data_IF_436057713209
#
_entry.id   IF_436057713209
#
_cell.length_a   1.000
_cell.length_b   1.000
_cell.length_c   1.000
_cell.angle_alpha   90.00
_cell.angle_beta   90.00
_cell.angle_gamma   90.00
#
_symmetry.space_group_name_H-M   'P 1'
#
loop_
_entity.id
_entity.type
_entity.pdbx_description
1 polymer ?
#
# COMPACT_ATOMS: atom_id res chain seq x y z
N UNK A 1 12.24 -17.51 -6.50
CA UNK A 1 12.64 -16.51 -5.29
C UNK A 1 11.21 -15.54 -5.12
N UNK A 2 9.98 -15.40 -4.48
CA UNK A 2 9.44 -14.83 -4.33
C UNK A 2 9.81 -13.72 -3.33
N UNK A 3 9.14 -12.20 -3.70
CA UNK A 3 9.69 -10.87 -3.35
C UNK A 3 8.65 -11.24 -2.01
N UNK A 4 8.70 -10.74 -0.89
CA UNK A 4 8.26 -10.02 0.38
C UNK A 4 7.42 -9.50 -0.36
N UNK A 5 6.00 -9.06 0.58
CA UNK A 5 5.56 -8.12 0.94
C UNK A 5 4.85 -7.57 2.06
N UNK A 6 5.60 -7.96 3.06
CA UNK A 6 5.59 -7.73 4.47
C UNK A 6 5.12 -6.76 4.71
N UNK A 7 5.94 -5.42 4.58
CA UNK A 7 5.92 -4.13 4.49
C UNK A 7 4.84 -3.14 3.92
N UNK A 8 4.79 -3.46 3.05
CA UNK A 8 3.64 -2.99 2.35
C UNK A 8 2.23 -3.75 2.51
N UNK A 9 1.73 -4.83 3.21
CA UNK A 9 0.94 -5.59 3.98
C UNK A 9 0.70 -5.39 5.35
N UNK A 10 1.90 -4.47 5.87
CA UNK A 10 1.88 -3.75 7.17
C UNK A 10 0.95 -2.23 6.87
N UNK A 11 1.54 -1.40 5.88
CA UNK A 11 1.10 -0.31 5.43
C UNK A 11 -0.95 -0.60 4.65
N UNK A 12 -0.99 -1.38 4.62
CA UNK A 12 -2.62 -1.77 3.71
C UNK A 12 -2.83 -2.00 5.11
N UNK A 13 -2.91 -2.94 5.90
CA UNK A 13 -3.60 -3.60 7.16
C UNK A 13 -3.45 -2.67 8.51
N UNK A 14 -2.58 -1.87 8.51
CA UNK A 14 -2.68 -1.28 9.92
C UNK A 14 -2.53 0.15 9.73
N UNK A 15 -2.10 0.59 8.94
CA UNK A 15 -2.53 2.15 8.82
C UNK A 15 -3.98 2.77 7.66
N UNK A 16 -4.13 1.62 6.74
CA UNK A 16 -5.14 1.79 6.09
C UNK A 16 -6.61 0.78 6.08
N UNK A 17 -6.02 -0.05 7.90
CA UNK A 17 -6.94 -0.66 8.06
C UNK A 17 -8.49 0.22 9.18
N UNK A 18 -9.18 -1.04 9.25
CA UNK A 18 -10.15 -0.19 9.88
C UNK A 18 -10.34 0.84 10.95
N UNK A 19 -9.00 0.82 11.50
CA UNK A 19 -8.79 2.29 12.52
C UNK A 19 -8.16 3.33 11.76
N UNK A 20 -7.98 3.53 10.08
CA UNK A 20 -7.29 4.19 9.70
C UNK A 20 -7.21 5.95 9.69
N UNK A 21 -8.60 6.15 10.70
CA UNK A 21 -8.92 7.28 10.99
C UNK A 21 -7.77 8.06 12.35
N UNK A 22 -7.34 6.89 12.72
CA UNK A 22 -6.02 7.48 13.54
C UNK A 22 -5.02 7.78 12.86
N UNK A 23 -4.83 7.81 11.94
CA UNK A 23 -3.73 8.03 11.01
C UNK A 23 -3.57 9.11 10.41
N UNK A 24 -4.81 9.17 9.45
CA UNK A 24 -5.42 10.21 8.66
C UNK A 24 -6.79 10.36 7.97
N UNK A 25 -7.42 10.83 7.22
CA UNK A 25 -8.74 10.98 6.35
C UNK A 25 -8.83 11.19 5.01
N UNK A 26 -7.36 11.07 4.42
CA UNK A 26 -7.03 11.01 3.41
C UNK A 26 -5.52 9.96 3.09
N UNK A 27 -5.50 9.55 1.81
CA UNK A 27 -4.74 8.52 1.78
C UNK A 27 -2.98 9.37 1.36
N UNK A 28 -2.96 10.67 1.48
CA UNK A 28 -2.24 11.60 1.71
C UNK A 28 -1.62 11.18 3.27
N UNK A 29 -2.79 11.95 3.50
CA UNK A 29 -2.42 12.22 5.53
C UNK A 29 -2.20 10.87 5.65
N UNK A 30 -2.43 9.59 5.33
CA UNK A 30 -2.02 8.31 5.95
C UNK A 30 -0.63 7.91 5.81
N UNK A 31 -0.44 7.96 4.23
CA UNK A 31 0.92 8.00 3.71
C UNK A 31 2.18 9.18 4.36
N UNK A 32 1.43 9.88 4.87
CA UNK A 32 2.35 10.95 5.25
C UNK A 32 2.89 10.71 7.03
N UNK A 33 1.76 10.22 7.56
CA UNK A 33 1.92 9.21 8.95
C UNK A 33 2.88 8.03 8.93
N UNK A 34 2.35 7.02 8.27
CA UNK A 34 2.81 6.01 7.89
C UNK A 34 4.85 6.66 7.81
N UNK A 35 5.09 7.79 6.87
CA UNK A 35 6.50 8.03 6.50
C UNK A 35 6.71 8.62 7.93
N UNK A 36 6.52 9.23 8.92
CA UNK A 36 6.73 9.53 9.89
C UNK A 36 6.75 8.56 11.46
N UNK A 37 6.32 7.63 10.93
CA UNK A 37 6.19 6.73 12.20
C UNK A 37 7.16 5.30 12.12
N UNK A 38 7.39 5.39 10.71
CA UNK A 38 8.20 4.18 10.27
C UNK A 38 10.02 4.53 9.85
N UNK A 39 10.73 3.87 9.66
CA UNK A 39 12.24 4.42 9.64
C UNK A 39 12.59 4.55 7.99
N UNK A 40 13.54 4.59 8.15
CA UNK A 40 13.81 4.64 6.61
C UNK A 40 13.90 3.86 5.53
N UNK A 41 14.47 2.78 6.41
CA UNK A 41 15.08 1.43 5.60
C UNK A 41 13.21 0.75 5.47
N UNK A 42 12.57 0.63 6.27
CA UNK A 42 10.86 0.38 6.03
C UNK A 42 10.49 1.28 5.18
N UNK A 43 10.24 1.99 5.11
CA UNK A 43 9.88 3.24 4.06
C UNK A 43 10.12 2.79 2.90
N UNK A 44 11.24 2.53 2.33
CA UNK A 44 12.60 1.97 0.86
C UNK A 44 11.84 0.64 0.92
N UNK A 45 11.67 -0.12 1.90
CA UNK A 45 11.27 -1.67 1.02
C UNK A 45 9.70 -1.46 0.94
N UNK A 46 8.87 -0.73 1.49
CA UNK A 46 7.73 -0.45 1.25
C UNK A 46 7.54 -0.32 -0.31
N UNK A 47 8.11 0.86 -0.99
CA UNK A 47 8.10 1.24 -2.26
C UNK A 47 8.65 0.46 -3.36
N UNK A 48 10.31 -0.69 -2.72
CA UNK A 48 10.19 -1.47 -3.46
C UNK A 48 9.18 -2.88 -3.67
N UNK A 49 8.52 -2.94 -2.14
CA UNK A 49 7.93 -4.06 -2.75
C UNK A 49 6.13 -3.48 -3.46
N UNK A 50 6.05 -2.41 -3.59
CA UNK A 50 5.08 -1.71 -4.11
C UNK A 50 5.57 -1.75 -5.82
N UNK A 51 6.39 -1.58 -6.07
CA UNK A 51 7.25 -1.73 -7.64
C UNK A 51 7.36 -3.63 -7.98
N UNK A 52 7.53 -4.26 -7.11
CA UNK A 52 8.03 -5.82 -7.17
C UNK A 52 6.38 -5.90 -7.67
N UNK A 53 5.13 -5.37 -7.30
CA UNK A 53 4.08 -6.37 -7.28
C UNK A 53 2.95 -5.20 -8.73
N UNK A 54 3.62 -4.25 -9.10
CA UNK A 54 3.16 -3.70 -9.91
C UNK A 54 3.73 -4.40 -11.47
N UNK A 55 5.05 -4.73 -11.48
CA UNK A 55 5.96 -5.18 -12.29
C UNK A 55 5.41 -6.76 -12.11
N UNK A 56 4.91 -7.55 -10.99
CA UNK A 56 4.95 -8.82 -11.33
C UNK A 56 3.48 -9.28 -11.70
N UNK A 57 2.19 -8.08 -11.39
CA UNK A 57 0.78 -7.83 -12.23
C UNK A 57 0.81 -7.23 -12.79
N UNK A 58 0.74 -7.05 -14.11
CA UNK A 58 0.89 -6.09 -15.16
C UNK A 58 -0.73 -5.74 -15.62
N UNK A 59 -1.22 -6.51 -15.64
CA UNK A 59 -2.99 -6.82 -15.58
C UNK A 59 -3.80 -6.07 -14.39
N UNK A 60 -4.97 -5.40 -14.60
CA UNK A 60 -5.58 -4.78 -13.53
C UNK A 60 -6.03 -5.73 -12.24
N UNK A 61 -6.64 -6.53 -13.06
CA UNK A 61 -7.47 -7.89 -12.22
C UNK A 61 -6.50 -8.27 -10.92
N UNK A 62 -5.41 -9.00 -11.93
CA UNK A 62 -4.71 -9.62 -11.23
C UNK A 62 -3.79 -8.98 -10.21
N UNK A 63 -3.89 -7.70 -10.14
CA UNK A 63 -3.14 -6.87 -8.83
C UNK A 63 -4.15 -6.24 -8.01
N UNK A 64 -5.27 -5.99 -8.35
CA UNK A 64 -6.64 -6.28 -7.75
C UNK A 64 -7.02 -7.31 -6.45
N UNK A 65 -6.97 -8.59 -7.17
CA UNK A 65 -6.45 -9.62 -6.46
C UNK A 65 -5.13 -9.88 -5.30
N UNK A 66 -4.46 -9.35 -6.02
CA UNK A 66 -3.07 -9.46 -4.97
C UNK A 66 -3.13 -8.63 -3.87
N UNK A 67 -3.92 -7.33 -4.29
CA UNK A 67 -3.57 -6.19 -3.18
C UNK A 67 -4.75 -6.42 -2.18
N UNK A 68 -6.25 -7.50 -2.42
CA UNK A 68 -6.92 -7.59 -1.49
C UNK A 68 -6.71 -8.81 -0.75
N UNK A 69 -5.74 -9.83 -0.97
CA UNK A 69 -5.36 -11.12 -0.63
C UNK A 69 -4.38 -10.03 0.78
N UNK A 70 -3.38 -9.42 0.06
CA UNK A 70 -2.60 -8.50 0.72
C UNK A 70 -3.03 -7.89 1.85
N UNK A 71 -4.60 -7.18 1.22
CA UNK A 71 -5.29 -6.03 2.53
C UNK A 71 -6.10 -7.56 3.53
N UNK A 72 -6.25 -8.71 3.64
CA UNK A 72 -6.71 -9.77 4.19
C UNK A 72 -8.17 -9.17 4.42
N UNK A 73 -8.58 -8.29 3.60
CA UNK A 73 -9.98 -7.83 4.02
C UNK A 73 -10.52 -6.72 4.56
N UNK A 74 -9.21 -6.18 4.81
CA UNK A 74 -8.94 -4.93 5.84
C UNK A 74 -9.13 -3.40 5.33
N UNK A 75 -9.15 -3.46 4.07
CA UNK A 75 -8.75 -2.00 2.77
C UNK A 75 -9.29 -2.80 1.50
N UNK A 76 -10.03 -1.31 0.95
CA UNK A 76 -10.21 -1.44 -0.67
C UNK A 76 -9.64 -0.23 -1.15
N UNK A 77 -9.01 -0.22 -1.88
CA UNK A 77 -8.26 1.17 -2.83
C UNK A 77 -9.90 1.92 -3.73
N UNK A 78 -10.75 1.30 -3.44
CA UNK A 78 -11.59 1.84 -4.56
C UNK A 78 -12.53 2.83 -3.92
N UNK A 79 -13.15 2.92 -2.69
CA UNK A 79 -13.94 3.72 -1.81
C UNK A 79 -12.54 5.17 -1.89
N UNK A 80 -11.64 5.16 -2.00
CA UNK A 80 -10.81 6.03 -1.95
C UNK A 80 -10.08 6.89 -3.04
N UNK A 81 -11.17 6.53 -4.23
CA UNK A 81 -11.41 6.74 -5.46
C UNK A 81 -10.07 6.45 -6.27
N UNK A 82 -9.15 5.32 -5.99
CA UNK A 82 -8.20 4.50 -6.56
C UNK A 82 -8.67 2.97 -6.97
N UNK A 83 -7.72 3.02 -8.10
CA UNK A 83 -7.76 1.63 -8.62
C UNK A 83 -6.32 0.88 -7.86
N UNK A 84 -5.91 -0.42 -8.16
CA UNK A 84 -5.52 -1.37 -7.29
C UNK A 84 -3.67 -1.02 -7.90
N UNK A 85 -3.44 -0.22 -8.94
CA UNK A 85 -2.46 0.33 -9.64
C UNK A 85 -2.79 1.61 -8.90
N UNK A 86 -3.26 2.72 -9.50
CA UNK A 86 -3.35 4.19 -8.80
C UNK A 86 -2.67 3.86 -7.53
N UNK A 87 -3.62 3.02 -6.35
CA UNK A 87 -2.85 3.39 -5.45
C UNK A 87 -1.34 2.61 -5.44
N UNK A 88 -1.35 2.00 -5.90
CA UNK A 88 0.51 1.32 -5.53
C UNK A 88 1.10 2.92 -6.01
N UNK A 89 0.77 2.95 -6.84
CA UNK A 89 1.38 4.41 -7.50
C UNK A 89 1.60 5.62 -6.88
N UNK A 90 0.44 5.93 -6.88
CA UNK A 90 0.45 6.86 -5.27
C UNK A 90 1.27 6.41 -3.91
N UNK A 91 1.32 5.25 -3.03
CA UNK A 91 2.13 4.93 -2.43
C UNK A 91 3.75 5.17 -2.82
N UNK A 92 4.14 4.76 -3.91
CA UNK A 92 5.38 5.02 -4.64
C UNK A 92 6.00 6.53 -4.46
N UNK A 93 4.79 7.13 -5.28
CA UNK A 93 4.83 8.78 -5.76
C UNK A 93 5.26 9.84 -3.98
N UNK A 94 4.40 9.07 -2.97
CA UNK A 94 4.61 9.60 -1.88
C UNK A 94 5.64 9.55 -0.76
N UNK A 95 6.00 8.09 -1.07
CA UNK A 95 7.38 7.61 -0.13
C UNK A 95 8.22 7.79 -0.59
N UNK A 96 8.87 7.98 -1.54
CA UNK A 96 10.10 8.07 -2.29
C UNK A 96 10.78 9.45 -2.11
#
# INVERSE_FOLDING_TARGET
MGFSVANLGTLVRVFFGQDYDLFGESVEEILASYRETENTATVRKTVDEARALLAQYPEEQQLELAVAELADGEFAPAPWGYTARSFLEKVISALE
#
